data_IF_797242135535
#
_entry.id   IF_797242135535
#
_cell.length_a   1.000
_cell.length_b   1.000
_cell.length_c   1.000
_cell.angle_alpha   90.00
_cell.angle_beta   90.00
_cell.angle_gamma   90.00
#
_symmetry.space_group_name_H-M   'P 1'
#
loop_
_entity.id
_entity.type
_entity.pdbx_description
1 polymer ?
#
# COMPACT_ATOMS: atom_id res chain seq x y z
N UNK A 1 -9.32 4.26 6.23
CA UNK A 1 -9.00 3.66 4.11
C UNK A 1 -8.34 2.44 4.70
N UNK A 2 -8.46 1.15 4.27
CA UNK A 2 -7.62 -0.03 3.74
C UNK A 2 -6.59 0.20 3.12
N UNK A 3 -5.31 1.03 3.49
CA UNK A 3 -4.14 1.53 2.43
C UNK A 3 -3.42 0.34 1.51
N UNK A 4 -3.29 -1.03 3.00
CA UNK A 4 -2.49 -2.23 1.85
C UNK A 4 -3.39 -2.55 0.54
N UNK A 5 -5.01 -2.74 0.69
CA UNK A 5 -5.95 -2.99 -0.46
C UNK A 5 -5.90 -2.21 -1.63
N UNK A 6 -5.57 -0.98 -0.80
CA UNK A 6 -5.55 0.26 -2.35
C UNK A 6 -4.65 0.57 -2.99
N UNK A 7 -3.62 0.07 -2.16
CA UNK A 7 -2.24 -0.20 -2.82
C UNK A 7 -2.12 -1.28 -3.81
N UNK A 8 -2.64 -2.78 -3.29
CA UNK A 8 -2.71 -3.48 -4.41
C UNK A 8 -3.55 -3.47 -4.97
N UNK A 9 -4.47 -3.04 -5.78
CA UNK A 9 -5.32 -2.21 -6.52
C UNK A 9 -4.84 -1.34 -7.36
N UNK A 10 -4.18 -0.36 -6.74
CA UNK A 10 -3.65 0.34 -7.56
C UNK A 10 -2.58 0.01 -8.41
N UNK A 11 -2.02 -0.70 -8.31
CA UNK A 11 -0.43 -1.53 -8.54
C UNK A 11 -1.17 -2.55 -9.84
N UNK A 12 -2.22 -3.50 -9.05
CA UNK A 12 -2.74 -4.48 -10.05
C UNK A 12 -3.35 -3.43 -11.44
N UNK A 13 -4.12 -2.15 -11.18
CA UNK A 13 -4.48 -1.49 -12.36
C UNK A 13 -3.71 -0.48 -13.03
N UNK A 14 -2.43 -0.42 -12.59
CA UNK A 14 -1.73 0.78 -13.28
C UNK A 14 -0.30 -0.31 -13.85
N UNK A 15 0.10 -1.29 -13.27
CA UNK A 15 1.09 -2.12 -13.93
C UNK A 15 0.70 -3.51 -14.41
N UNK A 16 0.82 -3.62 -15.06
CA UNK A 16 0.75 -5.02 -16.39
C UNK A 16 1.21 -6.20 -15.60
N UNK A 17 2.57 -5.79 -15.38
CA UNK A 17 3.85 -7.18 -14.72
C UNK A 17 2.79 -7.55 -13.28
N UNK A 18 2.78 -6.51 -12.70
CA UNK A 18 1.79 -7.08 -10.81
C UNK A 18 1.05 -7.77 -11.21
N UNK A 19 -0.33 -7.20 -11.97
CA UNK A 19 -1.50 -7.90 -12.46
C UNK A 19 -1.31 -9.28 -12.75
N UNK A 20 -0.22 -9.36 -14.11
CA UNK A 20 -0.42 -10.61 -14.32
C UNK A 20 0.76 -11.63 -13.52
N UNK A 21 1.46 -11.21 -12.29
CA UNK A 21 1.73 -11.71 -11.51
C UNK A 21 1.70 -11.32 -10.37
N UNK A 22 0.41 -11.63 -9.52
CA UNK A 22 0.26 -11.20 -8.39
C UNK A 22 0.92 -12.12 -7.16
N UNK A 23 1.20 -13.11 -7.51
CA UNK A 23 2.45 -13.84 -5.99
C UNK A 23 3.28 -13.08 -6.05
N UNK A 24 4.17 -12.38 -7.24
CA UNK A 24 5.36 -11.37 -6.78
C UNK A 24 5.61 -10.28 -6.20
N UNK A 25 4.01 -9.89 -5.76
CA UNK A 25 3.24 -8.60 -4.92
C UNK A 25 3.57 -9.09 -3.81
N UNK A 26 4.17 -8.69 -3.10
CA UNK A 26 4.05 -8.85 -1.05
C UNK A 26 3.83 -8.01 -0.25
N UNK A 27 2.51 -7.74 0.12
CA UNK A 27 2.37 -6.29 1.35
C UNK A 27 2.65 -6.66 2.67
N UNK A 28 3.46 -5.90 3.64
CA UNK A 28 3.76 -6.05 4.73
C UNK A 28 3.14 -4.92 5.68
N UNK A 29 2.71 -5.21 6.79
CA UNK A 29 2.64 -3.77 7.60
C UNK A 29 3.32 -4.63 9.11
N UNK A 30 4.03 -2.91 9.26
CA UNK A 30 5.37 -3.00 10.66
C UNK A 30 4.54 -1.91 11.04
N UNK A 31 5.14 -2.17 12.58
CA UNK A 31 5.05 -0.84 13.41
C UNK A 31 3.81 -0.80 13.66
N UNK A 32 2.92 -1.43 14.00
CA UNK A 32 1.61 -0.78 13.77
C UNK A 32 1.13 -0.57 15.42
N UNK A 33 0.36 0.78 15.91
CA UNK A 33 -0.37 0.97 16.53
C UNK A 33 -1.94 1.20 16.27
N UNK A 34 -2.28 1.10 17.58
CA UNK A 34 -3.45 1.72 18.23
C UNK A 34 -3.72 2.75 18.26
N UNK A 35 -4.08 4.27 18.13
CA UNK A 35 -4.00 5.78 18.60
C UNK A 35 -4.85 6.13 19.10
N UNK A 36 -5.75 6.37 20.32
CA UNK A 36 -6.68 7.39 20.69
C UNK A 36 -6.72 8.81 20.05
N UNK A 37 -7.42 8.84 19.21
CA UNK A 37 -7.29 9.99 18.50
C UNK A 37 -7.60 11.45 19.64
N UNK A 38 -8.25 11.12 21.06
CA UNK A 38 -8.56 12.09 21.57
C UNK A 38 -10.44 12.61 21.43
N UNK A 39 -11.30 12.58 20.80
CA UNK A 39 -12.39 12.96 20.16
C UNK A 39 -13.01 12.42 21.43
N UNK A 40 -14.35 13.05 21.92
CA UNK A 40 -15.19 12.95 22.91
C UNK A 40 -16.03 11.59 22.64
N UNK A 41 -16.21 10.90 21.73
CA UNK A 41 -16.64 10.22 21.33
C UNK A 41 -15.50 8.72 21.20
N UNK A 42 -15.85 7.48 20.80
CA UNK A 42 -14.96 6.47 20.77
C UNK A 42 -14.13 6.25 18.79
N UNK A 43 -13.20 6.79 19.10
CA UNK A 43 -12.29 7.01 17.90
C UNK A 43 -11.15 6.66 18.22
N UNK A 44 -10.06 6.01 17.18
CA UNK A 44 -8.86 5.63 17.00
C UNK A 44 -8.92 5.51 15.58
N UNK A 45 -7.31 5.90 15.72
CA UNK A 45 -6.37 5.46 13.87
C UNK A 45 -5.70 4.38 14.09
N UNK A 46 -5.63 3.72 12.95
CA UNK A 46 -4.60 2.95 12.84
C UNK A 46 -3.09 3.48 12.28
N UNK A 47 -1.88 3.54 12.99
CA UNK A 47 -0.37 4.06 12.28
C UNK A 47 0.48 2.51 12.15
N UNK A 48 1.14 2.41 11.08
CA UNK A 48 1.63 1.87 10.61
C UNK A 48 2.51 2.24 9.40
N UNK A 49 3.66 1.17 9.41
CA UNK A 49 4.46 1.28 7.88
C UNK A 49 4.37 0.21 7.42
N UNK A 50 3.48 0.81 5.58
CA UNK A 50 3.48 -0.24 4.67
C UNK A 50 4.15 -0.28 3.78
N UNK A 51 4.78 -1.65 4.09
CA UNK A 51 6.02 -2.24 2.86
C UNK A 51 5.59 -2.84 1.41
N UNK A 52 5.83 -2.66 0.34
CA UNK A 52 5.96 -3.42 -0.84
C UNK A 52 6.94 -3.81 -1.45
N UNK A 53 7.09 -5.38 -1.88
CA UNK A 53 7.92 -5.98 -2.09
C UNK A 53 7.40 -6.00 -3.58
N UNK A 54 8.23 -5.89 -4.44
CA UNK A 54 7.86 -6.74 -5.78
C UNK A 54 8.89 -7.71 -6.57
N UNK A 55 9.16 -8.67 -6.68
CA UNK A 55 10.18 -9.15 -7.37
C UNK A 55 9.99 -9.39 -8.92
N UNK A 56 11.49 -9.74 -9.04
CA UNK A 56 11.74 -9.89 -10.52
C UNK A 56 11.12 -9.43 -11.54
N UNK A 57 10.80 -7.67 -11.11
CA UNK A 57 10.34 -6.37 -11.94
C UNK A 57 11.42 -5.99 -12.86
N UNK A 58 11.30 -5.90 -14.00
CA UNK A 58 12.43 -5.33 -15.00
C UNK A 58 12.07 -4.47 -15.96
N UNK A 59 11.25 -3.97 -14.78
CA UNK A 59 10.42 -2.66 -15.99
C UNK A 59 11.14 -1.53 -15.65
N UNK A 60 10.63 -0.22 -15.81
CA UNK A 60 10.72 1.00 -15.76
C UNK A 60 10.06 1.54 -14.34
N UNK A 61 10.69 1.44 -13.47
CA UNK A 61 10.54 1.82 -11.58
C UNK A 61 9.37 3.09 -11.30
N UNK A 62 9.67 4.18 -12.30
CA UNK A 62 8.60 4.93 -12.50
C UNK A 62 6.76 4.56 -12.73
N UNK A 63 6.32 3.74 -13.00
CA UNK A 63 5.63 2.73 -13.51
C UNK A 63 4.77 2.58 -11.90
N UNK A 64 6.15 2.12 -10.75
CA UNK A 64 5.40 1.45 -9.67
C UNK A 64 5.55 2.54 -8.48
N UNK A 65 5.74 4.01 -8.74
CA UNK A 65 5.92 5.24 -8.05
C UNK A 65 4.75 5.95 -8.07
N UNK A 66 3.91 5.76 -9.02
CA UNK A 66 2.82 6.85 -9.53
C UNK A 66 1.29 6.28 -8.77
N UNK A 67 1.08 4.93 -8.50
CA UNK A 67 0.27 4.43 -8.20
C UNK A 67 0.79 4.43 -6.46
N UNK A 68 2.14 4.12 -6.03
CA UNK A 68 2.46 4.31 -4.51
C UNK A 68 1.50 5.98 -4.20
N UNK A 69 2.68 6.75 -4.95
CA UNK A 69 2.32 8.16 -4.53
C UNK A 69 0.95 8.36 -4.46
N UNK A 70 -0.01 8.09 -5.13
CA UNK A 70 -1.53 8.27 -5.19
C UNK A 70 -2.33 7.38 -4.40
N UNK A 71 -1.83 6.24 -3.43
CA UNK A 71 -2.34 5.95 -2.13
C UNK A 71 -1.75 6.35 -0.75
N UNK A 72 -0.35 7.27 -0.88
CA UNK A 72 0.11 7.55 0.13
C UNK A 72 -0.64 8.94 0.47
N UNK A 73 -0.88 9.93 -0.49
CA UNK A 73 -1.72 11.26 -0.48
C UNK A 73 -3.19 11.15 0.11
N UNK A 74 -3.60 10.26 -0.39
CA UNK A 74 -5.18 9.98 -0.20
C UNK A 74 -5.60 8.94 1.12
#
# INVERSE_FOLDING_TARGET
MNKPQSLRNALNKAVPYVRNNPDKLHLFVDNGSLVATGASSMSWEYRYTLNAVIEDFSGDQNLLMAPVFAVAEG
#
